data_IF_586954536945
#
_entry.id   IF_586954536945
#
_cell.length_a   1.000
_cell.length_b   1.000
_cell.length_c   1.000
_cell.angle_alpha   90.00
_cell.angle_beta   90.00
_cell.angle_gamma   90.00
#
_symmetry.space_group_name_H-M   'P 1'
#
loop_
_entity.id
_entity.type
_entity.pdbx_description
1 polymer ?
#
# COMPACT_ATOMS: atom_id res chain seq x y z
N UNK A 1 -43.90 5.63 0.41
CA UNK A 1 -42.81 5.70 0.82
C UNK A 1 -41.43 6.86 0.36
N UNK A 2 -41.99 7.96 1.52
CA UNK A 2 -41.13 9.20 1.10
C UNK A 2 -39.64 8.60 1.88
N UNK A 3 -38.70 8.78 0.72
CA UNK A 3 -37.06 9.05 1.11
C UNK A 3 -36.72 10.80 1.47
N UNK A 4 -36.28 10.54 2.93
CA UNK A 4 -35.98 11.58 3.56
C UNK A 4 -34.47 11.81 2.98
N UNK A 5 -34.29 12.16 2.57
CA UNK A 5 -32.82 12.18 2.46
C UNK A 5 -31.71 13.84 3.58
N UNK A 6 -31.09 13.35 4.46
CA UNK A 6 -31.01 14.06 5.87
C UNK A 6 -29.52 14.08 5.28
N UNK A 7 -28.63 15.58 5.30
CA UNK A 7 -27.20 15.97 5.40
C UNK A 7 -26.39 16.52 6.90
N UNK A 8 -25.44 15.24 7.31
CA UNK A 8 -24.87 16.47 8.69
C UNK A 8 -23.63 16.25 8.06
N UNK A 9 -23.25 17.87 8.14
CA UNK A 9 -21.79 18.63 6.92
C UNK A 9 -20.53 18.32 8.19
N UNK A 10 -21.00 17.85 9.48
CA UNK A 10 -20.00 17.02 10.38
C UNK A 10 -20.09 16.28 11.53
N UNK A 11 -18.89 15.63 11.88
CA UNK A 11 -19.52 14.38 12.85
C UNK A 11 -20.24 15.01 14.41
N UNK A 12 -21.27 14.38 14.80
CA UNK A 12 -21.92 15.36 15.72
C UNK A 12 -23.47 15.56 15.61
N UNK A 13 -24.25 15.29 14.58
CA UNK A 13 -26.02 15.69 14.37
C UNK A 13 -26.56 15.21 15.16
N UNK A 14 -27.76 15.50 15.54
CA UNK A 14 -28.62 13.98 16.05
C UNK A 14 -29.71 14.81 14.72
N UNK A 15 -30.20 13.51 14.44
CA UNK A 15 -31.55 13.21 13.69
C UNK A 15 -32.68 12.74 13.62
N UNK A 16 -34.14 13.43 14.19
CA UNK A 16 -34.98 12.57 14.83
C UNK A 16 -36.22 13.04 13.70
N UNK A 17 -36.51 11.38 13.42
CA UNK A 17 -37.90 11.00 13.05
C UNK A 17 -39.29 10.91 13.59
N UNK A 18 -40.01 11.73 13.39
CA UNK A 18 -41.67 11.48 13.42
C UNK A 18 -42.03 10.49 12.72
N UNK A 19 -42.51 9.28 13.16
CA UNK A 19 -43.86 8.38 12.58
C UNK A 19 -45.02 8.18 12.90
N UNK A 20 -45.70 8.99 12.35
CA UNK A 20 -47.41 8.70 12.46
C UNK A 20 -48.01 7.52 12.46
N UNK A 21 -47.51 6.55 12.27
CA UNK A 21 -48.25 5.48 11.82
C UNK A 21 -47.46 3.90 11.80
N UNK A 22 -47.53 3.08 12.55
CA UNK A 22 -46.94 1.66 12.53
C UNK A 22 -46.13 1.20 11.41
N UNK A 23 -45.79 2.03 10.57
CA UNK A 23 -44.73 1.48 9.12
C UNK A 23 -43.19 1.80 9.56
N UNK A 24 -42.56 0.71 8.52
CA UNK A 24 -41.33 0.56 8.32
C UNK A 24 -40.31 1.86 8.08
N UNK A 25 -39.36 2.23 8.62
CA UNK A 25 -38.37 3.45 8.57
C UNK A 25 -37.46 2.62 7.71
N UNK A 26 -36.81 2.95 6.20
CA UNK A 26 -35.50 2.72 5.83
C UNK A 26 -34.86 3.54 5.90
N UNK A 27 -33.42 3.88 6.47
CA UNK A 27 -32.70 5.12 6.49
C UNK A 27 -31.19 4.40 6.07
N UNK A 28 -31.12 5.16 4.74
CA UNK A 28 -29.53 4.84 4.25
C UNK A 28 -28.83 6.14 4.11
N UNK A 29 -27.44 5.88 4.73
CA UNK A 29 -26.41 6.63 4.57
C UNK A 29 -25.47 6.58 3.46
N UNK A 30 -25.01 7.57 3.43
CA UNK A 30 -24.20 7.75 2.16
C UNK A 30 -23.05 8.98 2.67
N UNK A 31 -22.08 8.46 2.67
CA UNK A 31 -20.59 9.38 2.91
C UNK A 31 -19.70 9.53 1.71
N UNK A 32 -19.04 10.42 1.37
CA UNK A 32 -18.21 11.28 0.88
C UNK A 32 -16.83 12.02 1.44
N UNK A 33 -15.99 12.24 0.50
CA UNK A 33 -14.63 13.50 1.11
C UNK A 33 -14.82 14.17 -0.54
N UNK A 34 -14.20 15.75 -0.14
CA UNK A 34 -13.67 16.28 -1.08
C UNK A 34 -12.12 15.98 -0.99
N UNK A 35 -11.29 14.69 -0.50
CA UNK A 35 -10.18 14.48 -0.55
C UNK A 35 -9.85 14.26 -2.03
N UNK A 36 -8.90 15.09 -2.80
CA UNK A 36 -8.63 14.80 -4.12
C UNK A 36 -6.60 14.61 -4.13
N UNK A 37 -6.65 13.43 -4.30
CA UNK A 37 -4.68 13.55 -4.63
C UNK A 37 -4.60 14.20 -6.04
N UNK A 38 -5.04 14.29 -6.78
CA UNK A 38 -4.93 14.79 -7.77
C UNK A 38 -4.91 17.06 -7.76
N UNK A 39 -5.51 17.19 -6.61
CA UNK A 39 -5.02 18.53 -6.09
C UNK A 39 -4.19 18.87 -4.98
N UNK A 40 -3.29 17.85 -4.98
CA UNK A 40 -2.17 17.65 -4.24
C UNK A 40 -0.88 18.55 -4.61
N UNK A 41 -0.90 19.82 -5.95
CA UNK A 41 0.38 19.75 -6.37
C UNK A 41 0.53 21.32 -5.81
N UNK A 42 0.94 22.43 -6.52
CA UNK A 42 1.53 23.92 -6.27
C UNK A 42 0.18 24.69 -7.04
N UNK A 43 -0.38 24.02 -8.13
CA UNK A 43 -1.15 24.65 -8.93
C UNK A 43 -2.86 24.73 -8.40
N UNK A 44 -3.05 24.08 -7.73
CA UNK A 44 -3.86 23.96 -6.57
C UNK A 44 -3.58 24.03 -4.89
N UNK A 45 -2.64 24.99 -4.95
CA UNK A 45 -2.20 25.34 -3.46
C UNK A 45 -1.85 24.01 -2.57
N UNK A 46 -1.61 22.74 -2.90
CA UNK A 46 -1.69 21.40 -1.97
C UNK A 46 -2.66 21.17 -1.45
N UNK A 47 -3.92 21.68 -1.88
CA UNK A 47 -4.53 21.83 -0.85
C UNK A 47 -5.74 20.36 -0.71
N UNK A 48 -5.08 18.99 -1.61
CA UNK A 48 -6.09 17.85 -1.54
C UNK A 48 -7.67 18.06 -1.86
N UNK A 49 -7.80 18.98 -2.15
CA UNK A 49 -9.52 19.67 -1.95
C UNK A 49 -10.31 19.06 -3.37
N UNK A 50 -10.82 18.77 -3.84
CA UNK A 50 -11.90 17.91 -5.10
C UNK A 50 -13.22 19.19 -4.91
N UNK A 51 -13.99 18.41 -5.47
CA UNK A 51 -15.48 19.06 -5.51
C UNK A 51 -15.73 18.82 -4.70
N UNK A 52 -16.97 19.68 -4.05
CA UNK A 52 -17.91 19.18 -3.02
C UNK A 52 -18.73 17.87 -3.36
N UNK A 53 -18.79 16.94 -2.82
CA UNK A 53 -19.08 15.48 -3.03
C UNK A 53 -21.14 15.19 -3.21
N UNK A 54 -21.55 16.55 -2.71
CA UNK A 54 -22.96 16.13 -2.32
C UNK A 54 -24.08 16.08 -3.29
N UNK A 55 -23.52 16.60 -4.40
CA UNK A 55 -24.30 16.59 -5.97
C UNK A 55 -24.05 14.83 -6.38
N UNK A 56 -22.55 14.69 -6.32
CA UNK A 56 -22.48 13.23 -6.53
C UNK A 56 -22.98 12.40 -6.12
N UNK A 57 -22.91 12.27 -4.47
CA UNK A 57 -23.69 11.86 -3.47
C UNK A 57 -25.48 11.58 -3.65
N UNK A 58 -25.88 12.74 -3.72
CA UNK A 58 -27.36 12.52 -4.18
C UNK A 58 -27.70 11.95 -5.64
N UNK A 59 -26.80 11.99 -6.39
CA UNK A 59 -27.12 11.64 -7.62
C UNK A 59 -27.11 9.57 -7.93
N UNK A 60 -25.84 9.15 -6.56
CA UNK A 60 -25.67 7.85 -6.09
C UNK A 60 -26.77 7.43 -5.53
N UNK A 61 -27.67 7.93 -4.47
CA UNK A 61 -28.87 8.15 -3.96
C UNK A 61 -29.75 7.46 -4.84
N UNK A 62 -30.22 8.60 -5.41
CA UNK A 62 -31.40 8.26 -6.11
C UNK A 62 -31.27 7.56 -7.57
N UNK A 63 -29.88 7.24 -8.17
CA UNK A 63 -29.74 5.54 -9.30
C UNK A 63 -29.77 4.38 -8.22
N UNK A 64 -29.49 4.17 -6.93
CA UNK A 64 -29.52 3.36 -6.03
C UNK A 64 -30.94 3.23 -5.78
N UNK A 65 -31.40 3.73 -5.57
CA UNK A 65 -33.53 4.22 -5.01
C UNK A 65 -34.19 3.54 -6.48
N UNK A 66 -33.83 3.60 -7.74
CA UNK A 66 -34.89 3.30 -8.45
C UNK A 66 -34.29 1.66 -8.91
N UNK A 67 -32.99 1.47 -8.35
CA UNK A 67 -32.77 -0.38 -8.96
C UNK A 67 -33.71 -1.14 -8.00
N UNK A 68 -34.30 -2.10 -8.92
CA UNK A 68 -34.10 -3.53 -8.50
C UNK A 68 -33.38 -4.46 -7.73
N UNK A 69 -33.78 -4.54 -6.35
CA UNK A 69 -32.52 -5.42 -5.38
C UNK A 69 -31.40 -6.45 -6.19
N UNK A 70 -32.50 -7.30 -6.91
CA UNK A 70 -31.68 -8.19 -8.02
C UNK A 70 -30.99 -8.08 -8.95
N UNK A 71 -31.29 -6.89 -9.21
CA UNK A 71 -30.81 -6.80 -10.53
C UNK A 71 -28.87 -6.06 -9.35
N UNK A 72 -28.93 -5.17 -8.80
CA UNK A 72 -27.97 -4.65 -8.04
C UNK A 72 -27.12 -5.53 -7.46
N UNK A 73 -27.98 -6.48 -6.71
CA UNK A 73 -26.94 -8.23 -5.83
C UNK A 73 -26.66 -8.43 -7.68
N UNK A 74 -26.72 -8.62 -8.45
CA UNK A 74 -26.42 -9.37 -9.49
C UNK A 74 -25.07 -8.61 -10.19
N UNK A 75 -25.48 -7.21 -10.45
CA UNK A 75 -23.89 -6.83 -10.93
C UNK A 75 -22.91 -6.42 -9.71
N UNK A 76 -23.04 -6.52 -8.17
CA UNK A 76 -22.20 -6.22 -7.46
C UNK A 76 -21.58 -7.55 -7.54
N UNK A 77 -22.33 -8.86 -6.88
CA UNK A 77 -21.56 -10.56 -7.35
C UNK A 77 -20.71 -10.50 -8.63
N UNK A 78 -21.44 -10.04 -9.69
CA UNK A 78 -20.07 -10.55 -11.12
C UNK A 78 -19.03 -9.45 -10.56
N UNK A 79 -19.38 -8.26 -10.47
CA UNK A 79 -17.96 -7.52 -9.93
C UNK A 79 -17.03 -7.55 -9.23
N UNK A 80 -17.28 -8.20 -7.93
CA UNK A 80 -16.36 -8.80 -6.66
C UNK A 80 -16.16 -9.84 -7.34
N UNK A 81 -16.69 -10.50 -7.80
CA UNK A 81 -15.93 -12.07 -8.45
C UNK A 81 -14.88 -11.95 -9.67
N UNK A 82 -14.98 -10.72 -10.31
CA UNK A 82 -13.95 -10.25 -11.33
C UNK A 82 -12.59 -9.86 -10.29
N UNK A 83 -13.54 -9.21 -8.89
CA UNK A 83 -12.24 -8.88 -8.66
C UNK A 83 -11.24 -9.54 -7.30
N UNK A 84 -12.11 -10.54 -7.14
CA UNK A 84 -11.13 -11.99 -6.62
C UNK A 84 -10.81 -12.54 -7.81
N UNK A 85 -10.87 -12.68 -8.63
CA UNK A 85 -9.85 -13.48 -9.80
C UNK A 85 -10.41 -14.87 -10.00
N UNK A 86 -9.32 -15.37 -10.73
CA UNK A 86 -10.02 -17.23 -10.65
C UNK A 86 -9.50 -18.23 -9.75
N UNK A 87 -8.46 -17.37 -8.79
CA UNK A 87 -7.98 -18.33 -7.61
C UNK A 87 -8.90 -18.89 -6.79
N UNK A 88 -8.79 -20.64 -6.84
CA UNK A 88 -9.82 -21.30 -5.78
C UNK A 88 -8.87 -22.19 -5.08
N UNK A 89 -8.61 -22.05 -3.68
CA UNK A 89 -7.86 -23.45 -2.85
C UNK A 89 -9.13 -24.23 -1.91
N UNK A 90 -8.43 -25.36 -2.44
CA UNK A 90 -9.20 -26.70 -1.60
C UNK A 90 -7.80 -27.69 -0.99
N UNK A 91 -8.08 -27.64 0.19
CA UNK A 91 -7.25 -28.21 1.07
C UNK A 91 -8.35 -29.43 2.59
N UNK A 92 -9.28 -29.36 1.49
CA UNK A 92 -10.24 -30.62 2.23
C UNK A 92 -11.03 -30.09 3.24
N UNK A 93 -11.16 -28.80 3.31
CA UNK A 93 -12.32 -28.42 4.24
C UNK A 93 -14.12 -28.50 4.12
N UNK A 94 -14.10 -28.83 5.44
CA UNK A 94 -15.67 -29.05 5.49
C UNK A 94 -16.35 -28.01 6.72
N UNK A 95 -17.35 -27.78 6.26
CA UNK A 95 -18.47 -26.88 6.95
C UNK A 95 -19.07 -27.59 7.91
N UNK A 96 -18.85 -27.68 8.96
CA UNK A 96 -19.69 -28.00 10.10
C UNK A 96 -20.50 -26.78 10.46
N UNK A 97 -21.69 -27.14 10.01
CA UNK A 97 -23.18 -26.31 10.21
C UNK A 97 -23.67 -25.87 11.30
N UNK A 98 -23.55 -26.49 12.30
CA UNK A 98 -23.64 -27.04 13.89
C UNK A 98 -23.29 -25.87 14.77
N UNK A 99 -21.55 -25.29 14.39
CA UNK A 99 -20.94 -24.28 15.30
C UNK A 99 -21.07 -22.75 14.02
N UNK A 100 -21.08 -21.89 14.91
CA UNK A 100 -20.75 -20.60 14.44
C UNK A 100 -19.20 -20.56 14.32
N UNK A 101 -18.63 -19.74 13.48
CA UNK A 101 -17.21 -19.08 13.41
C UNK A 101 -16.32 -19.11 15.05
N UNK A 102 -16.96 -18.01 15.70
CA UNK A 102 -16.30 -18.38 16.71
C UNK A 102 -16.28 -19.12 17.52
N UNK A 103 -17.31 -20.20 17.49
CA UNK A 103 -16.57 -21.47 18.15
C UNK A 103 -15.76 -21.96 17.72
N UNK A 104 -15.87 -21.98 16.14
CA UNK A 104 -14.64 -22.55 16.03
C UNK A 104 -13.43 -22.38 15.66
N UNK A 105 -13.26 -21.21 15.88
CA UNK A 105 -11.90 -20.27 16.22
C UNK A 105 -11.33 -20.67 17.88
N UNK A 106 -12.65 -20.17 18.79
CA UNK A 106 -12.05 -20.62 20.28
C UNK A 106 -11.81 -22.29 20.00
N UNK A 107 -12.11 -23.01 19.61
CA UNK A 107 -11.82 -24.75 19.28
C UNK A 107 -10.22 -24.86 18.91
N UNK A 108 -10.08 -23.93 17.75
CA UNK A 108 -8.71 -23.80 16.90
C UNK A 108 -7.65 -24.08 17.56
N UNK A 109 -6.59 -25.35 17.41
CA UNK A 109 -5.11 -25.52 18.00
C UNK A 109 -4.53 -25.07 17.13
N UNK A 110 -3.20 -24.58 17.05
CA UNK A 110 -2.32 -24.52 15.59
C UNK A 110 -1.49 -25.67 15.56
N UNK A 111 -1.59 -26.95 16.40
CA UNK A 111 -1.09 -28.36 16.47
C UNK A 111 -1.76 -29.16 15.62
N UNK A 112 -3.22 -29.05 16.18
CA UNK A 112 -4.25 -30.02 15.12
C UNK A 112 -4.69 -29.18 13.95
N UNK A 113 -4.75 -28.47 13.84
CA UNK A 113 -5.19 -27.77 12.59
C UNK A 113 -7.01 -27.89 12.35
N UNK A 114 -7.23 -26.76 11.34
CA UNK A 114 -8.44 -27.31 10.88
C UNK A 114 -9.30 -26.61 9.57
N UNK A 115 -8.89 -27.36 8.76
CA UNK A 115 -8.87 -26.94 7.07
C UNK A 115 -10.09 -26.14 7.05
N UNK A 116 -11.06 -26.38 7.51
CA UNK A 116 -12.14 -25.04 7.30
C UNK A 116 -11.74 -24.15 7.97
N UNK A 117 -11.40 -23.74 9.15
CA UNK A 117 -10.30 -22.36 9.38
C UNK A 117 -9.86 -21.93 8.61
N UNK A 118 -8.51 -22.72 8.19
CA UNK A 118 -7.60 -22.25 7.86
C UNK A 118 -7.86 -21.74 6.02
N UNK A 119 -9.20 -22.36 5.31
CA UNK A 119 -9.10 -22.19 4.54
C UNK A 119 -10.33 -20.79 4.63
N UNK A 120 -11.01 -20.78 5.26
CA UNK A 120 -11.96 -19.03 5.81
C UNK A 120 -10.96 -18.19 5.86
N UNK A 121 -9.85 -18.53 6.46
CA UNK A 121 -9.05 -17.16 6.93
C UNK A 121 -8.25 -16.54 5.68
N UNK A 122 -7.52 -17.65 5.02
CA UNK A 122 -7.21 -17.59 3.43
C UNK A 122 -8.25 -16.59 2.65
N UNK A 123 -9.43 -17.16 2.59
CA UNK A 123 -9.91 -16.83 2.01
C UNK A 123 -11.10 -15.26 2.28
N UNK A 124 -11.18 -15.30 3.73
CA UNK A 124 -10.92 -13.92 4.27
C UNK A 124 -10.03 -12.61 4.00
N UNK A 125 -8.90 -13.08 4.60
CA UNK A 125 -8.04 -12.01 3.85
C UNK A 125 -7.81 -11.66 2.14
N UNK A 126 -8.24 -12.58 1.04
CA UNK A 126 -8.93 -12.01 0.15
C UNK A 126 -10.13 -11.29 0.03
N UNK A 127 -11.08 -11.72 0.58
CA UNK A 127 -12.26 -10.75 0.43
C UNK A 127 -12.13 -9.20 1.44
N UNK A 128 -11.16 -9.53 2.38
CA UNK A 128 -11.06 -8.17 3.17
C UNK A 128 -9.64 -7.05 2.12
N UNK A 129 -8.59 -7.78 1.44
CA UNK A 129 -8.12 -6.97 0.23
C UNK A 129 -9.13 -6.35 -0.62
N UNK A 130 -10.01 -6.91 -1.21
CA UNK A 130 -10.99 -6.74 -2.30
C UNK A 130 -11.95 -5.59 -1.84
N UNK A 131 -12.32 -5.59 -0.84
CA UNK A 131 -13.43 -4.97 -0.36
C UNK A 131 -12.76 -3.80 0.35
N UNK A 132 -11.35 -3.44 0.48
CA UNK A 132 -10.80 -2.19 1.21
C UNK A 132 -9.93 -1.16 0.24
N UNK A 133 -9.91 -1.73 -1.11
CA UNK A 133 -9.04 -1.26 -2.21
C UNK A 133 -9.35 -1.03 -3.15
N UNK A 134 -10.82 -0.83 -3.42
CA UNK A 134 -11.54 -0.84 -4.83
C UNK A 134 -12.06 0.95 -4.82
N UNK A 135 -11.94 1.97 -4.31
CA UNK A 135 -12.14 2.88 -4.05
C UNK A 135 -10.95 4.25 -4.02
N UNK A 136 -10.89 5.88 -4.22
CA UNK A 136 -10.06 6.38 -4.57
C UNK A 136 -8.36 6.22 -3.79
N UNK A 137 -8.71 5.51 -2.41
CA UNK A 137 -7.56 5.45 -2.07
C UNK A 137 -7.34 3.69 -1.51
N UNK A 138 -5.83 2.94 -1.55
CA UNK A 138 -5.13 1.92 -0.95
C UNK A 138 -5.93 1.63 0.35
N UNK A 139 -5.31 0.10 0.36
CA UNK A 139 -6.38 -0.28 1.97
C UNK A 139 -4.76 0.39 2.87
N UNK A 140 -5.45 0.93 4.05
CA UNK A 140 -4.49 1.66 5.07
C UNK A 140 -4.16 0.55 6.14
N UNK A 141 -3.56 0.26 6.88
CA UNK A 141 -3.31 -0.21 8.53
C UNK A 141 -5.00 -1.26 8.79
N UNK A 142 -5.79 -0.77 8.56
CA UNK A 142 -7.39 -1.04 9.12
C UNK A 142 -8.13 -1.26 7.74
N UNK A 143 -7.16 -1.82 6.08
CA UNK A 143 -8.47 -1.67 5.11
C UNK A 143 -8.85 -0.69 4.64
N UNK A 144 -9.82 0.10 5.40
CA UNK A 144 -10.88 0.87 5.31
C UNK A 144 -11.46 1.40 6.49
N UNK A 145 -11.81 0.25 7.38
CA UNK A 145 -12.56 0.05 8.60
C UNK A 145 -11.91 0.97 9.73
N UNK A 146 -12.65 1.76 10.14
CA UNK A 146 -12.07 2.24 11.89
C UNK A 146 -13.19 2.47 12.41
N UNK A 147 -13.24 2.37 13.38
CA UNK A 147 -14.35 2.23 14.92
C UNK A 147 -14.45 4.02 15.65
N UNK A 148 -12.86 3.92 15.75
CA UNK A 148 -12.55 5.44 15.99
C UNK A 148 -11.97 6.75 15.50
N UNK A 149 -12.70 7.72 15.80
CA UNK A 149 -12.16 9.26 15.06
C UNK A 149 -10.24 8.92 15.40
N UNK A 150 -9.96 8.87 16.21
CA UNK A 150 -8.33 8.57 16.65
C UNK A 150 -8.16 6.66 16.88
N UNK A 151 -7.70 6.44 15.14
CA UNK A 151 -7.32 4.96 15.08
C UNK A 151 -5.73 4.73 16.03
N UNK A 152 -5.29 3.48 15.82
CA UNK A 152 -4.12 3.56 16.53
C UNK A 152 -2.90 3.92 15.50
N UNK A 153 -2.22 4.29 15.48
CA UNK A 153 -1.19 4.99 14.32
C UNK A 153 -2.10 5.58 13.30
N UNK A 154 -3.25 6.22 13.85
CA UNK A 154 -3.60 7.27 12.81
C UNK A 154 -4.23 6.19 11.74
N UNK A 155 -4.50 4.88 11.55
CA UNK A 155 -4.64 3.91 10.22
C UNK A 155 -4.10 4.55 9.33
N UNK A 156 -2.68 5.00 9.41
CA UNK A 156 -1.96 5.66 8.21
C UNK A 156 -1.62 4.56 7.08
N UNK A 157 -0.68 4.64 6.31
CA UNK A 157 0.30 4.21 5.56
C UNK A 157 1.41 3.53 5.98
N UNK A 158 1.14 2.98 6.61
CA UNK A 158 3.00 2.09 7.47
C UNK A 158 3.83 1.26 6.32
N UNK A 159 4.91 2.21 5.85
CA UNK A 159 5.24 1.29 4.67
C UNK A 159 7.10 0.49 5.15
N UNK A 160 6.99 0.38 6.47
CA UNK A 160 8.45 -0.19 6.45
C UNK A 160 7.95 -1.96 7.23
N UNK A 161 7.16 -2.35 7.00
CA UNK A 161 6.08 -3.83 6.99
C UNK A 161 4.59 -3.60 6.06
N UNK A 162 3.72 -3.16 6.76
CA UNK A 162 2.53 -3.16 6.93
C UNK A 162 1.83 -2.76 5.46
N UNK A 163 1.81 -1.65 4.69
CA UNK A 163 1.55 -1.99 3.62
C UNK A 163 1.86 -2.47 2.76
N UNK A 164 3.17 -3.35 2.60
CA UNK A 164 3.54 -4.51 1.73
C UNK A 164 2.91 -5.37 1.89
N UNK A 165 2.93 -5.94 3.51
CA UNK A 165 1.67 -7.25 3.61
C UNK A 165 0.38 -7.06 3.13
N UNK A 166 -0.22 -5.70 3.59
CA UNK A 166 -1.44 -5.76 2.74
C UNK A 166 -1.84 -6.75 1.57
N UNK A 167 -0.52 -5.99 0.56
CA UNK A 167 -0.95 -6.63 -0.42
C UNK A 167 0.05 -8.11 -1.17
N UNK A 168 0.88 -8.83 -0.39
CA UNK A 168 1.56 -9.74 -0.58
C UNK A 168 0.76 -10.88 -1.40
N UNK A 169 -0.38 -10.64 -0.75
CA UNK A 169 -1.44 -12.07 -1.32
C UNK A 169 -2.17 -11.18 -3.05
N UNK A 170 -1.85 -10.20 -3.35
CA UNK A 170 -2.87 -9.70 -4.35
C UNK A 170 -2.58 -10.29 -5.46
N UNK A 171 -1.29 -9.65 -6.18
CA UNK A 171 -0.44 -11.00 -7.48
C UNK A 171 -0.68 -12.33 -7.40
N UNK A 172 -0.11 -12.86 -6.27
CA UNK A 172 0.03 -14.80 -5.71
C UNK A 172 -1.45 -14.96 -5.63
N UNK A 173 -2.83 -14.62 -5.60
CA UNK A 173 -4.28 -14.94 -5.84
C UNK A 173 -4.73 -14.37 -6.66
N UNK A 174 -4.33 -13.76 -7.74
CA UNK A 174 -4.72 -12.84 -9.03
C UNK A 174 -6.03 -11.94 -8.56
N UNK A 175 -6.03 -11.37 -7.40
CA UNK A 175 -6.59 -9.97 -7.23
C UNK A 175 -6.66 -8.84 -8.03
N UNK A 176 -7.69 -8.62 -8.44
CA UNK A 176 -7.45 -6.97 -9.08
C UNK A 176 -7.72 -5.80 -8.30
N UNK A 177 -6.84 -5.38 -7.68
CA UNK A 177 -6.78 -4.63 -6.48
C UNK A 177 -5.89 -3.53 -6.44
N UNK A 178 -4.72 -3.49 -7.27
CA UNK A 178 -3.45 -2.47 -7.10
C UNK A 178 -3.79 -1.15 -7.61
N UNK A 179 -4.78 -1.13 -8.20
CA UNK A 179 -4.44 0.31 -9.22
C UNK A 179 -4.56 1.28 -8.26
N UNK A 180 -5.05 1.41 -7.70
CA UNK A 180 -5.36 2.33 -6.52
C UNK A 180 -4.16 2.91 -5.48
N UNK A 181 -3.22 1.85 -5.26
CA UNK A 181 -2.29 1.96 -4.71
C UNK A 181 -1.06 2.73 -5.56
N UNK A 182 -0.67 2.27 -6.96
CA UNK A 182 -0.11 2.67 -8.01
C UNK A 182 -0.58 4.06 -8.20
N UNK A 183 -1.73 4.49 -8.30
CA UNK A 183 -1.85 5.96 -8.75
C UNK A 183 -1.61 6.44 -7.60
N UNK A 184 -1.88 5.91 -5.76
CA UNK A 184 -1.38 6.97 -5.01
C UNK A 184 0.27 7.45 -4.61
N UNK A 185 1.07 6.18 -5.27
CA UNK A 185 2.39 6.51 -5.38
C UNK A 185 2.37 7.69 -5.94
N UNK A 186 1.89 7.23 -7.66
CA UNK A 186 2.81 7.88 -8.76
C UNK A 186 1.93 9.31 -8.36
N UNK A 187 0.18 9.53 -7.92
CA UNK A 187 0.24 11.02 -7.40
C UNK A 187 0.20 11.56 -6.25
N UNK A 188 0.95 10.82 -5.26
CA UNK A 188 1.28 11.44 -4.10
C UNK A 188 2.57 11.67 -3.61
N UNK A 189 3.04 10.15 -3.68
CA UNK A 189 4.82 10.05 -2.88
C UNK A 189 5.54 10.18 -3.99
N UNK A 190 5.63 10.09 -4.90
CA UNK A 190 6.81 10.36 -6.57
C UNK A 190 6.96 11.84 -6.54
N UNK A 191 5.55 13.14 -6.61
CA UNK A 191 5.92 14.67 -6.62
C UNK A 191 6.46 14.64 -4.90
N UNK A 192 6.03 14.74 -4.16
CA UNK A 192 6.06 15.04 -2.62
C UNK A 192 7.49 14.44 -2.10
N UNK A 193 7.91 13.59 -2.99
CA UNK A 193 8.90 12.76 -2.38
C UNK A 193 10.04 13.44 -3.36
N UNK A 194 9.91 13.87 -4.19
CA UNK A 194 10.90 13.98 -4.90
C UNK A 194 11.52 16.10 -3.92
N UNK A 195 10.40 16.51 -3.63
CA UNK A 195 10.85 17.74 -3.14
C UNK A 195 11.26 17.39 -1.51
N UNK A 196 11.15 16.30 -0.73
CA UNK A 196 11.49 15.34 0.22
C UNK A 196 12.99 14.91 -0.02
N UNK A 197 13.35 14.62 -1.33
CA UNK A 197 14.76 14.32 -1.65
C UNK A 197 15.94 15.49 -1.68
N UNK A 198 15.09 16.37 -2.27
CA UNK A 198 15.77 18.07 -2.17
C UNK A 198 16.18 18.58 -1.07
N UNK A 199 14.94 18.50 -0.10
CA UNK A 199 14.91 19.51 0.94
C UNK A 199 15.64 18.81 2.04
N UNK A 200 15.61 17.33 2.34
CA UNK A 200 16.35 16.44 3.17
C UNK A 200 17.74 15.92 2.72
N UNK A 201 17.64 15.67 0.95
CA UNK A 201 18.95 15.24 0.90
C UNK A 201 20.18 16.01 0.01
N UNK A 202 19.60 16.82 0.01
CA UNK A 202 20.10 17.71 -1.58
C UNK A 202 20.63 16.93 -2.74
N UNK A 203 19.63 16.31 -3.22
CA UNK A 203 19.22 14.94 -4.27
C UNK A 203 18.39 15.31 -5.27
N UNK A 204 18.61 15.87 -6.31
CA UNK A 204 17.38 16.37 -7.14
C UNK A 204 17.49 15.38 -8.46
N UNK A 205 17.55 13.93 -8.21
CA UNK A 205 17.05 12.90 -8.88
C UNK A 205 16.33 11.89 -8.34
N UNK A 206 15.08 11.89 -8.91
CA UNK A 206 13.84 10.77 -8.10
C UNK A 206 13.55 11.49 -7.06
N UNK A 207 13.08 10.30 -6.24
CA UNK A 207 12.05 10.53 -5.18
C UNK A 207 12.45 9.24 -4.26
N UNK A 208 12.20 9.90 -2.76
CA UNK A 208 12.05 9.11 -1.48
C UNK A 208 10.78 9.81 -0.71
N UNK A 209 10.05 8.17 -0.06
CA UNK A 209 9.29 8.66 0.85
C UNK A 209 10.12 7.76 2.38
N UNK A 210 9.31 8.55 3.62
CA UNK A 210 9.68 7.37 5.08
C UNK A 210 8.86 6.38 4.55
N UNK A 211 8.15 6.15 6.20
CA UNK A 211 7.72 4.94 6.42
C UNK A 211 6.32 5.14 6.76
N UNK A 212 5.95 6.36 7.36
CA UNK A 212 4.81 6.95 7.79
C UNK A 212 4.14 7.69 7.17
N UNK A 213 2.82 7.84 6.39
CA UNK A 213 2.16 8.30 5.06
C UNK A 213 0.94 8.78 5.37
N UNK A 214 0.03 9.51 4.61
CA UNK A 214 -1.29 9.87 5.17
C UNK A 214 -1.50 10.35 3.05
N UNK A 215 -3.13 10.06 3.68
CA UNK A 215 -3.94 10.93 2.34
C UNK A 215 -3.40 12.48 1.59
N UNK A 216 -2.75 13.13 2.55
CA UNK A 216 -1.90 14.42 2.50
C UNK A 216 -0.69 14.64 1.36
N UNK A 217 -0.10 13.14 1.21
CA UNK A 217 1.26 12.83 0.31
C UNK A 217 2.37 13.52 1.62
N UNK A 218 2.45 13.32 2.97
CA UNK A 218 3.08 13.59 3.59
C UNK A 218 4.27 12.39 3.50
N UNK A 219 5.79 12.84 3.25
CA UNK A 219 6.80 12.34 2.78
C UNK A 219 7.99 12.33 3.46
N UNK A 220 7.79 13.30 4.28
CA UNK A 220 9.14 13.36 5.11
C UNK A 220 9.25 12.38 6.35
N UNK A 221 10.14 12.48 7.68
CA UNK A 221 10.18 11.81 8.80
C UNK A 221 9.14 12.63 9.63
N UNK A 222 8.27 11.41 10.45
CA UNK A 222 7.26 11.95 11.71
C UNK A 222 8.51 12.46 12.55
N UNK A 223 8.07 13.33 13.62
CA UNK A 223 8.49 14.07 14.68
C UNK A 223 8.45 13.37 15.95
N UNK A 224 8.89 11.92 15.81
CA UNK A 224 8.56 10.54 16.81
C UNK A 224 10.04 10.18 17.48
N UNK A 225 11.01 9.40 16.44
CA UNK A 225 12.41 8.64 17.20
C UNK A 225 12.70 8.35 15.72
N UNK A 226 14.32 8.87 15.27
CA UNK A 226 15.19 8.00 14.51
C UNK A 226 15.03 6.62 14.07
N UNK A 227 15.36 5.76 15.01
CA UNK A 227 15.09 4.41 14.83
C UNK A 227 13.46 3.92 14.21
N UNK A 228 12.58 4.43 14.05
CA UNK A 228 11.72 4.03 13.47
C UNK A 228 11.21 5.04 12.03
N UNK A 229 11.39 6.44 12.47
CA UNK A 229 11.02 7.41 11.40
C UNK A 229 12.03 7.35 10.01
N UNK A 230 13.07 7.06 10.30
CA UNK A 230 14.30 7.35 9.69
C UNK A 230 14.89 6.35 8.65
N UNK A 231 13.44 5.52 7.73
CA UNK A 231 13.20 4.75 6.77
C UNK A 231 12.68 4.72 5.70
N UNK A 232 13.60 4.91 4.72
CA UNK A 232 13.66 5.41 3.21
C UNK A 232 13.67 4.51 2.50
N UNK A 233 13.84 3.26 2.68
CA UNK A 233 13.42 1.93 1.69
C UNK A 233 11.93 1.57 1.59
N UNK A 234 11.21 2.49 2.58
CA UNK A 234 9.90 2.45 2.11
C UNK A 234 9.39 2.36 0.59
N UNK A 235 9.86 3.43 -0.11
CA UNK A 235 9.66 2.72 -1.63
C UNK A 235 10.18 2.13 -2.85
N UNK A 236 11.53 2.07 -2.34
CA UNK A 236 12.15 0.83 -2.62
C UNK A 236 11.79 -0.50 -2.39
N UNK A 237 11.05 -0.68 -0.94
CA UNK A 237 10.79 -2.16 -0.92
C UNK A 237 9.35 -2.31 -1.72
N UNK A 238 8.13 -0.99 -1.67
CA UNK A 238 7.18 -1.05 -2.39
C UNK A 238 7.36 -1.11 -3.84
N UNK A 239 8.97 -0.88 -4.80
CA UNK A 239 8.99 -1.32 -5.61
C UNK A 239 9.29 -2.81 -6.12
N UNK A 240 9.40 -3.61 -5.16
CA UNK A 240 9.19 -5.25 -5.32
C UNK A 240 7.63 -5.87 -5.94
N UNK A 241 6.78 -4.94 -5.40
CA UNK A 241 5.36 -5.26 -5.93
C UNK A 241 4.95 -4.55 -7.09
N UNK A 242 5.74 -3.56 -7.42
CA UNK A 242 5.52 -3.13 -8.68
C UNK A 242 6.17 -3.81 -9.95
N UNK A 243 7.17 -4.16 -9.61
CA UNK A 243 8.15 -5.45 -10.60
C UNK A 243 7.11 -6.67 -10.22
N UNK A 244 6.45 -7.20 -9.53
CA UNK A 244 5.56 -8.29 -8.95
C UNK A 244 4.57 -7.91 -10.44
N UNK A 245 4.08 -6.99 -10.08
CA UNK A 245 2.39 -6.76 -11.02
C UNK A 245 3.02 -6.85 -12.15
N UNK A 246 4.20 -5.95 -13.04
CA UNK A 246 4.45 -6.39 -14.35
C UNK A 246 5.05 -8.18 -14.25
N UNK A 247 5.80 -8.84 -13.53
CA UNK A 247 5.89 -10.53 -14.04
C UNK A 247 4.91 -11.22 -13.29
N UNK A 248 3.72 -10.94 -12.73
CA UNK A 248 2.49 -11.95 -12.81
C UNK A 248 2.05 -11.61 -13.75
N UNK A 249 1.49 -10.32 -14.34
CA UNK A 249 0.73 -10.44 -15.20
C UNK A 249 1.14 -10.14 -16.90
N UNK A 250 2.33 -9.99 -16.63
CA UNK A 250 2.85 -9.18 -18.22
C UNK A 250 2.32 -7.98 -18.76
N UNK A 251 2.11 -7.33 -18.20
CA UNK A 251 0.99 -5.92 -18.83
C UNK A 251 2.19 -5.10 -19.08
N UNK A 252 2.88 -5.30 -20.32
CA UNK A 252 4.00 -4.13 -21.11
C UNK A 252 3.29 -2.77 -20.90
N UNK A 253 2.60 -2.42 -21.13
CA UNK A 253 1.70 -1.64 -21.30
C UNK A 253 1.47 -0.34 -19.97
N UNK A 254 0.92 -1.19 -18.82
CA UNK A 254 1.18 -0.72 -17.70
C UNK A 254 2.25 -0.76 -16.73
N UNK A 255 3.29 -1.43 -17.68
CA UNK A 255 4.44 -0.92 -16.89
C UNK A 255 5.57 0.34 -17.63
N UNK A 256 5.09 0.42 -19.09
CA UNK A 256 5.78 1.57 -19.55
C UNK A 256 4.94 2.73 -19.49
N UNK A 257 3.44 2.46 -18.94
CA UNK A 257 3.13 4.02 -18.53
C UNK A 257 3.24 4.24 -16.86
N UNK A 258 3.59 2.98 -15.94
CA UNK A 258 3.29 3.70 -14.39
C UNK A 258 4.48 3.19 -13.71
N UNK A 259 4.45 1.32 -13.74
CA UNK A 259 5.48 0.87 -13.02
C UNK A 259 7.01 1.36 -13.77
N UNK A 260 7.44 1.03 -14.88
CA UNK A 260 8.75 1.54 -14.89
C UNK A 260 9.30 2.85 -14.42
N UNK A 261 8.26 4.29 -14.63
CA UNK A 261 8.59 5.39 -13.75
C UNK A 261 8.60 5.72 -12.50
N UNK A 262 7.84 4.53 -11.61
CA UNK A 262 7.90 4.66 -10.33
C UNK A 262 9.50 4.00 -10.32
N UNK A 263 9.46 3.16 -10.91
CA UNK A 263 10.99 2.23 -10.16
C UNK A 263 11.88 2.75 -10.60
N UNK A 264 12.18 3.77 -11.44
CA UNK A 264 13.61 4.28 -12.17
C UNK A 264 13.49 5.41 -11.27
N UNK A 265 12.47 6.34 -10.67
CA UNK A 265 12.50 7.50 -10.08
C UNK A 265 12.72 7.10 -8.46
N UNK A 266 12.81 5.92 -8.25
CA UNK A 266 13.14 5.56 -6.68
C UNK A 266 14.70 5.11 -6.69
N UNK A 267 14.96 4.36 -8.29
CA UNK A 267 16.38 4.24 -8.40
C UNK A 267 16.98 5.27 -8.07
N UNK A 268 17.04 6.55 -8.75
CA UNK A 268 17.55 7.35 -9.35
C UNK A 268 17.54 8.32 -8.40
N UNK A 269 16.86 7.87 -6.79
CA UNK A 269 17.20 9.02 -5.80
C UNK A 269 18.38 8.23 -5.01
N UNK A 270 18.60 6.65 -4.86
CA UNK A 270 19.47 6.14 -4.58
C UNK A 270 21.09 5.56 -5.01
N UNK A 271 20.74 5.78 -6.31
CA UNK A 271 21.99 6.20 -6.98
C UNK A 271 22.60 7.45 -6.99
N UNK A 272 22.40 8.66 -6.45
CA UNK A 272 22.60 9.80 -5.43
C UNK A 272 22.75 9.37 -4.27
N UNK A 273 22.16 8.65 -3.46
CA UNK A 273 22.54 8.48 -1.73
C UNK A 273 23.15 7.63 -1.54
N UNK A 274 23.79 6.50 -2.23
CA UNK A 274 24.84 5.68 -2.02
C UNK A 274 26.28 5.95 -2.10
N UNK A 275 26.95 6.00 -0.49
CA UNK A 275 27.82 6.51 -0.33
C UNK A 275 29.18 4.86 -0.58
N UNK A 276 30.35 5.69 -0.35
CA UNK A 276 31.19 4.30 -0.33
C UNK A 276 31.97 4.10 1.30
N UNK A 277 31.78 2.59 1.59
CA UNK A 277 31.79 2.26 2.96
C UNK A 277 33.24 2.80 3.47
N UNK A 278 33.71 3.90 4.20
CA UNK A 278 35.17 4.29 4.47
C UNK A 278 35.33 3.74 6.39
N UNK A 279 34.52 3.14 6.42
CA UNK A 279 34.44 2.17 7.81
C UNK A 279 35.58 0.89 7.69
N UNK A 280 35.08 -0.10 6.30
CA UNK A 280 35.86 -1.26 5.98
C UNK A 280 36.96 -1.29 5.11
N UNK A 281 36.59 0.15 3.92
CA UNK A 281 37.68 1.24 2.86
C UNK A 281 37.55 -0.24 2.16
N UNK A 282 36.63 -0.89 1.82
CA UNK A 282 36.55 -2.21 1.15
C UNK A 282 35.82 -1.62 0.01
N UNK A 283 35.94 -0.74 -1.02
CA UNK A 283 35.18 -0.16 -1.73
C UNK A 283 33.98 -0.78 -2.33
N UNK A 284 33.29 -1.00 -1.54
CA UNK A 284 31.44 -1.42 -1.18
C UNK A 284 30.73 -0.29 -0.90
N UNK A 285 29.36 -0.22 -1.65
CA UNK A 285 28.77 1.10 -1.84
C UNK A 285 27.58 0.80 -0.27
N UNK A 286 27.15 1.24 0.59
CA UNK A 286 26.46 1.23 1.82
C UNK A 286 25.29 2.69 2.17
N UNK A 287 24.32 2.43 2.34
CA UNK A 287 23.38 3.27 2.50
C UNK A 287 23.33 3.64 4.19
N UNK A 288 23.81 4.97 4.68
CA UNK A 288 24.08 5.65 5.63
C UNK A 288 23.51 6.78 5.82
N UNK A 289 22.51 7.47 7.24
CA UNK A 289 22.59 6.37 8.03
C UNK A 289 21.61 5.23 7.55
N UNK A 290 21.12 4.10 8.07
CA UNK A 290 19.88 3.23 8.02
C UNK A 290 19.62 2.53 9.66
N UNK A 291 18.45 1.96 9.70
CA UNK A 291 18.03 1.32 10.26
C UNK A 291 17.77 -0.32 10.06
N UNK A 292 17.76 -0.94 10.86
CA UNK A 292 16.50 -2.51 11.48
C UNK A 292 15.74 -1.80 11.64
N UNK A 293 14.37 -1.58 11.12
CA UNK A 293 12.92 -1.26 11.51
C UNK A 293 13.15 -1.09 12.93
N UNK A 294 13.19 0.20 13.60
CA UNK A 294 12.61 0.31 14.77
C UNK A 294 13.64 -0.26 16.06
N UNK A 295 14.59 -0.97 15.69
CA UNK A 295 16.36 -1.18 16.27
C UNK A 295 16.83 -0.41 16.59
N UNK A 296 17.38 0.37 17.54
CA UNK A 296 18.80 0.62 17.91
C UNK A 296 20.29 -0.08 18.00
N UNK A 297 21.33 0.06 17.30
CA UNK A 297 21.31 1.71 16.79
C UNK A 297 20.98 1.90 15.27
N UNK A 298 20.55 2.92 14.87
CA UNK A 298 20.99 4.23 13.94
C UNK A 298 22.17 3.60 13.95
N UNK A 299 22.65 2.86 12.50
CA UNK A 299 23.82 2.97 11.78
C UNK A 299 24.14 2.89 10.23
N UNK A 300 25.02 2.10 9.82
CA UNK A 300 25.20 2.03 8.33
C UNK A 300 25.67 0.50 7.66
N UNK A 301 25.10 0.62 6.42
CA UNK A 301 25.06 -0.96 5.64
C UNK A 301 24.43 -1.83 6.33
N UNK A 302 23.02 -1.61 6.77
CA UNK A 302 22.16 -2.81 7.35
C UNK A 302 21.48 -3.87 6.42
N UNK A 303 21.36 -4.83 6.66
CA UNK A 303 21.29 -5.90 6.01
C UNK A 303 20.34 -5.15 5.09
N UNK A 304 18.99 -4.58 6.28
CA UNK A 304 17.79 -4.73 5.40
C UNK A 304 17.80 -3.64 4.04
N UNK A 305 18.55 -2.57 4.43
CA UNK A 305 18.81 -1.85 3.33
C UNK A 305 19.22 -2.35 2.21
N UNK A 306 20.53 -3.19 2.46
CA UNK A 306 21.05 -3.23 1.70
C UNK A 306 20.69 -4.51 0.64
N UNK A 307 19.72 -5.41 1.03
CA UNK A 307 18.80 -6.14 0.42
C UNK A 307 17.87 -5.71 -0.51
N UNK A 308 16.98 -4.98 -0.12
CA UNK A 308 16.44 -3.79 -0.55
C UNK A 308 16.82 -3.26 -1.69
N UNK A 309 17.86 -2.50 -1.43
CA UNK A 309 18.51 -1.79 -2.98
C UNK A 309 18.68 -2.65 -3.77
N UNK A 310 19.23 -4.02 -3.38
CA UNK A 310 20.22 -5.05 -4.40
C UNK A 310 19.07 -5.46 -4.95
N UNK A 311 17.37 -5.45 -4.72
CA UNK A 311 16.61 -5.93 -5.32
C UNK A 311 15.88 -4.72 -5.92
N UNK A 312 15.78 -3.86 -6.03
CA UNK A 312 15.51 -2.33 -6.71
C UNK A 312 16.48 -2.53 -7.54
N UNK A 313 18.02 -2.40 -7.66
CA UNK A 313 18.50 -2.36 -8.92
C UNK A 313 18.50 -3.33 -10.00
N UNK A 314 18.01 -4.97 -9.07
CA UNK A 314 17.80 -6.27 -9.77
C UNK A 314 16.85 -6.17 -10.81
N UNK A 315 15.51 -5.41 -10.60
CA UNK A 315 14.34 -5.52 -11.05
C UNK A 315 14.40 -4.02 -12.02
N UNK A 316 15.09 -2.91 -12.01
CA UNK A 316 15.68 -2.65 -13.01
C UNK A 316 16.31 -2.98 -14.29
N UNK A 317 16.72 -4.03 -13.83
CA UNK A 317 17.85 -4.91 -14.99
C UNK A 317 16.59 -5.52 -15.59
N UNK A 318 15.87 -5.97 -15.20
CA UNK A 318 14.79 -7.61 -15.21
C UNK A 318 13.93 -7.22 -16.47
N UNK A 319 13.51 -5.78 -15.80
CA UNK A 319 12.66 -4.60 -16.65
C UNK A 319 13.03 -3.48 -17.61
N UNK A 320 13.97 -3.67 -17.81
CA UNK A 320 14.81 -2.96 -18.91
C UNK A 320 14.30 -3.03 -20.31
N UNK A 321 14.57 -3.92 -20.65
CA UNK A 321 13.79 -4.26 -22.42
C UNK A 321 12.69 -4.41 -22.64
N UNK A 322 11.56 -4.96 -21.50
CA UNK A 322 10.47 -4.01 -21.66
C UNK A 322 9.76 -2.79 -21.47
N UNK A 323 10.52 -2.48 -21.03
CA UNK A 323 9.84 -1.26 -20.62
C UNK A 323 10.47 -0.36 -21.84
N UNK A 324 10.98 0.24 -22.68
CA UNK A 324 11.09 0.86 -24.03
C UNK A 324 12.19 1.50 -23.72
N UNK A 325 12.49 1.58 -22.38
CA UNK A 325 13.49 3.05 -21.71
C UNK A 325 14.82 3.00 -23.17
N UNK A 326 15.55 3.85 -22.92
CA UNK A 326 16.23 3.84 -23.91
C UNK A 326 17.97 4.40 -23.47
N UNK A 327 17.75 5.31 -21.75
CA UNK A 327 18.38 5.45 -20.98
C UNK A 327 19.51 4.64 -20.49
N UNK A 328 20.81 4.15 -21.59
CA UNK A 328 21.46 2.85 -21.22
C UNK A 328 22.68 3.60 -20.35
N UNK A 329 22.40 4.64 -20.16
CA UNK A 329 23.44 5.65 -19.27
C UNK A 329 23.19 4.78 -18.25
N UNK A 330 22.08 5.60 -17.39
CA UNK A 330 21.36 4.96 -16.24
C UNK A 330 21.59 3.51 -16.18
N UNK A 331 21.37 2.40 -17.06
CA UNK A 331 21.01 1.02 -16.83
C UNK A 331 22.76 0.50 -16.43
N UNK A 332 23.92 1.09 -16.92
CA UNK A 332 25.18 1.25 -16.84
C UNK A 332 25.53 1.50 -15.21
N UNK A 333 24.99 2.74 -14.96
CA UNK A 333 24.98 2.94 -13.71
C UNK A 333 24.63 2.19 -13.02
N UNK A 334 23.07 1.82 -12.55
CA UNK A 334 22.59 0.53 -11.47
C UNK A 334 23.42 -0.19 -11.62
N UNK A 335 24.07 -1.03 -13.19
CA UNK A 335 24.74 -2.39 -13.22
C UNK A 335 25.78 -1.88 -12.32
N UNK A 336 26.76 -0.96 -12.23
CA UNK A 336 27.77 -0.70 -11.74
C UNK A 336 27.33 -0.60 -9.79
N UNK A 337 26.88 0.26 -10.24
CA UNK A 337 26.53 0.55 -8.56
C UNK A 337 26.10 -0.92 -7.73
N UNK A 338 25.40 -1.58 -8.22
CA UNK A 338 24.70 -2.67 -7.66
C UNK A 338 25.82 -3.98 -8.03
N UNK A 339 27.22 -4.21 -8.66
CA UNK A 339 27.95 -4.88 -8.09
C UNK A 339 29.38 -4.20 -7.21
N UNK A 340 28.70 -2.97 -6.83
CA UNK A 340 29.76 -2.21 -5.46
C UNK A 340 28.90 -2.62 -4.17
N UNK A 341 27.39 -2.62 -4.49
CA UNK A 341 26.56 -2.50 -3.79
C UNK A 341 26.99 -3.87 -2.27
N UNK A 342 27.33 -3.30 -0.87
CA UNK A 342 27.01 -3.95 0.21
C UNK A 342 26.35 -5.40 -0.09
N UNK A 343 26.82 -6.32 0.17
CA UNK A 343 25.60 -7.35 0.40
C UNK A 343 24.85 -7.91 1.26
N UNK A 344 24.91 -7.08 2.31
CA UNK A 344 23.64 -6.82 3.77
C UNK A 344 23.91 -8.74 4.21
N UNK A 345 24.86 -9.01 4.11
CA UNK A 345 24.70 -10.90 4.20
C UNK A 345 25.76 -11.16 5.15
N UNK A 346 25.81 -11.43 5.97
CA UNK A 346 26.97 -11.50 6.79
C UNK A 346 26.33 -13.14 8.22
N UNK A 347 27.10 -13.49 8.44
CA UNK A 347 26.92 -14.98 9.45
C UNK A 347 27.79 -14.82 10.31
N UNK A 348 26.91 -14.23 11.78
CA UNK A 348 27.31 -14.06 12.70
C UNK A 348 28.03 -15.31 13.32
N UNK A 349 28.32 -15.11 14.91
CA UNK A 349 29.25 -15.43 15.54
C UNK A 349 28.21 -17.27 15.98
N UNK A 350 26.75 -16.87 16.30
CA UNK A 350 26.30 -18.01 16.59
C UNK A 350 25.49 -18.70 14.97
N UNK A 351 26.02 -18.44 13.86
CA UNK A 351 25.64 -19.21 12.94
C UNK A 351 24.45 -18.48 12.09
N UNK A 352 23.83 -17.12 12.79
CA UNK A 352 22.35 -16.49 12.41
C UNK A 352 23.03 -15.18 11.46
N UNK A 353 21.96 -15.24 10.56
CA UNK A 353 22.07 -13.87 9.37
C UNK A 353 22.30 -12.48 10.20
N UNK A 354 22.95 -11.64 9.89
CA UNK A 354 23.70 -10.46 11.32
C UNK A 354 22.41 -9.47 10.71
N UNK A 355 21.93 -8.55 11.09
CA UNK A 355 20.70 -7.57 10.60
C UNK A 355 21.10 -6.28 10.86
N UNK A 356 21.94 -5.82 11.77
CA UNK A 356 22.28 -4.56 12.44
C UNK A 356 23.59 -3.67 11.40
N UNK A 357 24.57 -4.19 11.62
CA UNK A 357 25.94 -3.61 10.99
C UNK A 357 26.49 -4.23 10.16
N UNK A 358 27.55 -4.05 9.04
CA UNK A 358 28.68 -4.43 8.65
C UNK A 358 29.49 -5.04 9.75
#
# INVERSE_FOLDING_TARGET
MGTIYLFQPSLGGEVYFHLNSGGLLFTVWVGGTECSMDAGDAAHGYSFKGPDPHNNLVSLLNKASSQRVSTALQAHTTDYHKALGGFSLNIGQELDGTKTTAELMDEYKADEGNPYIEWLLFNFARYMLVASTRSYLPANLQGKWARDAKARWDSDYHANIDLQMNYWIAEMTNLKVTSSLWDYMEKTWAPRGAETAKVLYNITRGWLVHDELNIFGHSGMKNYSAKSTNYREAPAWMMMHVYDQFDYTNDVAWWKRQGRPLLKGVTQFWLDYLIEDRQFNDSTLVAIPCNSPELEPTTFGCANSQQILWQLFDYVEKGFDASGDTDTAFLEEVRFKKGKLDKGIKIGSFGQLQGLSK
#
